data_IF_799995525797
#
_entry.id   IF_799995525797
#
_cell.length_a   1.000
_cell.length_b   1.000
_cell.length_c   1.000
_cell.angle_alpha   90.00
_cell.angle_beta   90.00
_cell.angle_gamma   90.00
#
_symmetry.space_group_name_H-M   'P 1'
#
loop_
_entity.id
_entity.type
_entity.pdbx_description
1 polymer ?
#
# COMPACT_ATOMS: atom_id res chain seq x y z
N UNK A 1 45.36 23.97 -63.53
CA UNK A 1 44.65 24.73 -62.75
C UNK A 1 43.81 23.84 -62.10
N UNK A 2 43.76 23.87 -61.26
CA UNK A 2 43.06 23.31 -60.10
C UNK A 2 41.45 23.28 -59.65
N UNK A 3 40.88 21.98 -60.07
CA UNK A 3 39.01 22.07 -59.75
C UNK A 3 38.85 20.83 -58.42
N UNK A 4 39.62 21.50 -57.50
CA UNK A 4 38.66 21.05 -56.40
C UNK A 4 37.26 20.35 -56.24
N UNK A 5 36.98 19.32 -55.78
CA UNK A 5 35.81 18.38 -55.60
C UNK A 5 35.70 18.13 -54.15
N UNK A 6 34.71 19.24 -53.61
CA UNK A 6 34.13 19.32 -52.34
C UNK A 6 32.64 18.38 -52.23
N UNK A 7 33.09 17.11 -51.70
CA UNK A 7 32.20 15.98 -50.93
C UNK A 7 31.75 16.51 -50.01
N UNK A 8 30.13 16.93 -50.32
CA UNK A 8 28.90 17.30 -48.85
C UNK A 8 28.65 15.61 -47.96
N UNK A 9 29.56 15.60 -47.28
CA UNK A 9 28.57 14.72 -45.74
C UNK A 9 27.44 14.97 -45.41
N UNK A 10 26.68 14.39 -45.60
CA UNK A 10 25.49 14.46 -44.84
C UNK A 10 25.81 13.62 -43.26
N UNK A 11 25.44 14.55 -42.34
CA UNK A 11 25.20 12.90 -41.49
C UNK A 11 24.04 12.97 -41.15
N UNK A 12 23.98 11.28 -41.17
CA UNK A 12 23.03 10.16 -41.22
C UNK A 12 22.61 10.47 -39.54
N UNK A 13 21.08 11.00 -39.42
CA UNK A 13 21.13 11.08 -38.09
C UNK A 13 20.39 9.31 -37.76
N UNK A 14 21.61 8.69 -36.41
CA UNK A 14 21.39 7.45 -36.11
C UNK A 14 20.53 7.60 -35.22
N UNK A 15 18.93 7.76 -35.11
CA UNK A 15 17.92 7.45 -33.77
C UNK A 15 18.38 6.40 -32.83
N UNK A 16 19.20 6.43 -32.02
CA UNK A 16 19.09 5.58 -30.97
C UNK A 16 17.69 5.12 -30.24
N UNK A 17 17.02 4.31 -30.65
CA UNK A 17 15.90 3.81 -29.95
C UNK A 17 16.67 3.17 -28.49
N UNK A 18 16.70 4.18 -27.35
CA UNK A 18 16.67 3.31 -25.90
C UNK A 18 15.08 2.75 -25.75
N UNK A 19 15.51 1.06 -26.06
CA UNK A 19 14.68 0.55 -25.46
C UNK A 19 14.85 0.36 -23.86
N UNK A 20 14.01 1.33 -23.10
CA UNK A 20 13.87 0.79 -21.84
C UNK A 20 13.38 -0.37 -21.45
N UNK A 21 14.42 -1.63 -21.44
CA UNK A 21 14.13 -2.59 -20.83
C UNK A 21 13.30 -2.90 -19.40
N UNK A 22 12.22 -2.56 -19.12
CA UNK A 22 11.02 -2.24 -18.07
C UNK A 22 11.78 -4.31 -17.64
N UNK A 23 12.53 -4.37 -16.73
CA UNK A 23 12.32 -5.62 -15.86
C UNK A 23 11.40 -6.75 -15.71
N UNK A 24 10.49 -7.01 -16.49
CA UNK A 24 9.44 -8.45 -16.62
C UNK A 24 10.18 -9.47 -15.21
N UNK A 25 9.62 -9.18 -14.07
CA UNK A 25 10.27 -9.89 -13.04
C UNK A 25 9.66 -11.14 -13.72
N UNK A 26 10.32 -12.06 -13.31
CA UNK A 26 10.35 -13.90 -13.72
C UNK A 26 9.01 -13.98 -13.14
N UNK A 27 8.10 -14.26 -13.45
CA UNK A 27 6.26 -14.57 -13.18
C UNK A 27 6.26 -15.73 -11.75
N UNK A 28 7.36 -16.23 -11.86
CA UNK A 28 7.55 -16.92 -10.58
C UNK A 28 8.76 -17.05 -8.94
N UNK A 29 9.29 -15.81 -9.38
CA UNK A 29 9.94 -14.88 -8.25
C UNK A 29 9.41 -14.58 -7.63
N UNK A 30 9.79 -14.73 -5.68
CA UNK A 30 8.94 -13.78 -4.56
C UNK A 30 7.83 -14.92 -4.13
N UNK A 31 7.18 -13.88 -3.08
CA UNK A 31 5.76 -14.31 -2.48
C UNK A 31 4.80 -14.81 -3.59
N UNK A 32 4.41 -15.79 -3.44
CA UNK A 32 2.88 -16.25 -4.26
C UNK A 32 1.73 -16.70 -3.20
N UNK A 33 0.90 -15.14 -2.89
CA UNK A 33 0.07 -15.16 -2.21
C UNK A 33 -1.68 -16.08 -3.02
N UNK A 34 -2.26 -16.33 -2.63
CA UNK A 34 -3.40 -16.99 -3.39
C UNK A 34 -4.17 -16.31 -4.63
N UNK A 35 -5.20 -16.55 -5.14
CA UNK A 35 -6.51 -15.38 -5.72
C UNK A 35 -7.00 -14.90 -4.31
N UNK A 36 -6.88 -13.76 -4.30
CA UNK A 36 -8.20 -13.01 -3.54
C UNK A 36 -9.74 -13.48 -3.61
N UNK A 37 -10.17 -12.80 -2.58
CA UNK A 37 -11.73 -13.10 -2.15
C UNK A 37 -12.68 -12.97 -3.42
N UNK A 38 -13.05 -13.96 -3.68
CA UNK A 38 -14.36 -13.64 -4.98
C UNK A 38 -15.16 -13.05 -4.09
N UNK A 39 -15.26 -12.70 -2.33
CA UNK A 39 -16.71 -11.99 -2.37
C UNK A 39 -16.47 -10.51 -3.06
N UNK A 40 -15.14 -9.52 -3.01
CA UNK A 40 -14.97 -8.99 -3.35
C UNK A 40 -15.68 -7.71 -4.54
N UNK A 41 -15.93 -9.08 -6.19
CA UNK A 41 -16.67 -9.08 -6.80
C UNK A 41 -18.28 -8.86 -6.58
N UNK A 42 -19.03 -8.68 -5.40
CA UNK A 42 -19.61 -8.10 -5.38
C UNK A 42 -19.99 -6.49 -5.17
N UNK A 43 -18.91 -5.94 -4.46
CA UNK A 43 -18.93 -4.28 -4.59
C UNK A 43 -17.78 -4.09 -5.65
N UNK A 44 -18.56 -2.97 -6.54
CA UNK A 44 -17.73 -2.64 -8.06
C UNK A 44 -16.46 -1.70 -7.65
N UNK A 45 -15.31 -2.46 -8.04
CA UNK A 45 -14.28 -1.45 -7.68
C UNK A 45 -14.27 -0.37 -8.11
N UNK A 46 -14.59 0.11 -9.24
CA UNK A 46 -15.07 1.95 -9.44
C UNK A 46 -15.64 2.75 -8.72
N UNK A 47 -16.99 2.06 -8.01
CA UNK A 47 -17.51 2.69 -6.75
C UNK A 47 -16.56 3.23 -5.95
N UNK A 48 -15.86 1.95 -4.99
CA UNK A 48 -14.99 2.35 -4.21
C UNK A 48 -14.15 2.98 -4.11
N UNK A 49 -13.43 3.15 -5.29
CA UNK A 49 -12.29 3.92 -5.37
C UNK A 49 -12.94 5.12 -5.49
N UNK A 50 -14.03 5.86 -6.26
CA UNK A 50 -14.53 7.11 -6.39
C UNK A 50 -14.52 7.65 -4.80
N UNK A 51 -15.23 6.56 -4.08
CA UNK A 51 -15.46 6.97 -2.50
C UNK A 51 -14.21 7.32 -1.67
N UNK A 52 -13.44 6.60 -1.91
CA UNK A 52 -11.72 6.59 -1.26
C UNK A 52 -11.44 8.10 -1.93
N UNK A 53 -11.56 8.46 -3.05
CA UNK A 53 -11.11 9.90 -3.49
C UNK A 53 -11.86 10.74 -2.67
N UNK A 54 -13.27 10.95 -2.91
CA UNK A 54 -13.92 11.63 -1.88
C UNK A 54 -13.62 11.96 -0.40
N UNK A 55 -13.44 10.87 0.11
CA UNK A 55 -13.12 10.82 1.42
C UNK A 55 -11.45 11.32 1.73
N UNK A 56 -10.45 10.72 0.91
CA UNK A 56 -9.44 11.12 1.15
C UNK A 56 -8.98 12.66 0.36
N UNK A 57 -9.61 13.44 -0.28
CA UNK A 57 -10.24 15.09 -0.28
C UNK A 57 -10.34 15.66 0.95
N UNK A 58 -11.48 14.73 1.32
CA UNK A 58 -12.03 15.60 2.45
C UNK A 58 -10.80 15.45 4.21
N UNK A 59 -10.25 14.25 4.29
CA UNK A 59 -9.34 14.05 5.17
C UNK A 59 -8.17 15.67 4.79
N UNK A 60 -7.97 15.38 3.93
CA UNK A 60 -6.87 16.42 3.36
C UNK A 60 -7.06 17.24 3.78
N UNK A 61 -8.50 18.29 3.35
CA UNK A 61 -9.20 19.64 3.77
C UNK A 61 -9.06 19.97 5.30
N UNK A 62 -9.50 18.56 5.72
CA UNK A 62 -9.88 18.75 7.37
C UNK A 62 -8.22 19.04 8.00
N UNK A 63 -6.92 18.30 7.48
CA UNK A 63 -5.61 18.28 8.01
C UNK A 63 -5.14 19.48 8.14
N UNK A 64 -5.27 20.29 6.43
CA UNK A 64 -5.10 21.55 6.16
C UNK A 64 -5.81 22.62 6.94
N UNK A 65 -6.99 22.85 7.67
CA UNK A 65 -7.77 23.53 8.19
C UNK A 65 -7.29 23.63 9.34
N UNK A 66 -6.45 22.59 10.09
CA UNK A 66 -5.61 22.22 11.58
C UNK A 66 -4.52 22.34 11.31
N UNK A 67 -4.09 23.23 10.22
CA UNK A 67 -2.42 23.12 9.80
C UNK A 67 -2.05 21.34 10.54
N UNK A 68 -2.52 20.92 10.23
CA UNK A 68 -1.76 19.26 10.29
C UNK A 68 -1.62 18.48 8.78
N UNK A 69 -1.54 19.34 7.50
CA UNK A 69 -1.58 18.64 6.50
C UNK A 69 0.22 18.65 6.61
N UNK A 70 1.40 18.02 6.25
CA UNK A 70 2.75 18.17 6.00
C UNK A 70 2.93 19.27 4.47
N UNK A 71 3.61 20.25 4.21
CA UNK A 71 3.90 20.92 2.97
C UNK A 71 4.77 19.67 2.12
N UNK A 72 4.71 19.89 1.16
CA UNK A 72 5.58 19.55 -0.33
C UNK A 72 6.85 19.52 0.06
N UNK A 73 7.38 19.83 0.77
CA UNK A 73 8.94 20.01 1.21
C UNK A 73 9.14 19.22 2.60
N UNK A 74 8.35 18.95 3.44
CA UNK A 74 8.57 18.75 4.90
C UNK A 74 9.34 17.39 4.58
N UNK A 75 10.32 17.15 5.27
CA UNK A 75 11.42 15.71 5.36
C UNK A 75 10.76 14.51 5.23
N UNK A 76 10.14 14.69 6.31
CA UNK A 76 9.59 13.00 6.00
C UNK A 76 8.91 12.72 5.09
N UNK A 77 7.67 13.62 4.32
CA UNK A 77 6.91 13.39 3.43
C UNK A 77 7.67 13.08 1.97
N UNK A 78 8.92 13.94 2.22
CA UNK A 78 9.74 13.72 0.62
C UNK A 78 10.58 12.32 0.86
N UNK A 79 10.88 11.79 2.11
CA UNK A 79 10.88 10.70 2.44
C UNK A 79 10.08 9.41 1.94
N UNK A 80 8.95 9.85 2.70
CA UNK A 80 7.63 8.73 2.01
C UNK A 80 7.49 8.50 0.64
N UNK A 81 7.53 9.92 -0.15
CA UNK A 81 7.51 9.17 -1.63
C UNK A 81 8.37 9.18 -2.50
N UNK A 82 9.24 8.88 -1.68
CA UNK A 82 10.82 8.30 -2.42
C UNK A 82 10.61 7.02 -2.14
N UNK A 83 10.20 6.45 -1.06
CA UNK A 83 9.85 5.14 -0.98
C UNK A 83 8.83 4.53 -1.68
N UNK A 84 7.81 5.49 -1.69
CA UNK A 84 6.62 5.21 -2.57
C UNK A 84 6.74 5.24 -4.17
N UNK A 85 7.70 5.97 -4.82
CA UNK A 85 8.37 5.74 -6.07
C UNK A 85 9.34 4.58 -6.70
N UNK A 86 9.88 4.15 -5.20
CA UNK A 86 10.26 2.50 -5.34
C UNK A 86 9.33 1.36 -5.32
N UNK A 87 8.41 1.48 -4.66
CA UNK A 87 7.62 0.20 -4.08
C UNK A 87 6.84 0.24 -5.64
N UNK A 88 5.44 1.51 -5.95
CA UNK A 88 4.73 1.54 -6.87
C UNK A 88 5.14 0.69 -7.63
N UNK A 89 6.13 0.74 -8.68
CA UNK A 89 6.29 -0.29 -9.91
C UNK A 89 6.16 -1.55 -9.83
N UNK A 90 6.27 -2.15 -8.58
CA UNK A 90 5.64 -3.63 -8.53
C UNK A 90 4.29 -4.13 -7.90
N UNK A 91 3.64 -3.03 -8.02
CA UNK A 91 1.78 -3.22 -8.24
C UNK A 91 1.18 -3.59 -8.63
N UNK A 92 1.31 -3.66 -10.22
CA UNK A 92 0.78 -4.51 -10.95
C UNK A 92 1.29 -6.09 -11.14
N UNK A 93 2.10 -6.19 -10.18
CA UNK A 93 2.16 -8.23 -10.04
C UNK A 93 1.30 -8.51 -9.47
N UNK A 94 0.49 -7.89 -8.15
CA UNK A 94 -0.90 -8.45 -7.49
C UNK A 94 -2.00 -7.55 -7.60
N UNK A 95 -2.53 -6.80 -8.70
CA UNK A 95 -3.38 -5.89 -9.25
C UNK A 95 -2.91 -5.30 -10.16
N UNK A 96 -3.28 -5.47 -11.43
CA UNK A 96 -3.16 -4.91 -12.58
C UNK A 96 -4.06 -3.58 -12.85
N UNK A 97 -4.92 -3.27 -12.10
CA UNK A 97 -5.45 -2.06 -12.11
C UNK A 97 -4.55 -0.99 -11.36
N UNK A 98 -3.67 -1.28 -10.81
CA UNK A 98 -3.01 -0.44 -10.08
C UNK A 98 -2.17 0.28 -11.08
N UNK A 99 -2.12 -0.16 -12.51
CA UNK A 99 -1.75 0.45 -13.62
C UNK A 99 -2.47 2.10 -13.84
N UNK A 100 -3.52 1.89 -13.37
CA UNK A 100 -4.83 3.14 -13.72
C UNK A 100 -4.68 4.14 -12.62
N UNK A 101 -3.74 3.42 -11.35
CA UNK A 101 -4.54 4.63 -10.06
C UNK A 101 -3.76 5.57 -10.14
N UNK A 102 -4.28 6.56 -9.29
CA UNK A 102 -3.46 8.16 -9.06
C UNK A 102 -3.09 8.49 -7.85
N UNK A 103 -1.76 7.23 -7.67
CA UNK A 103 -0.88 7.75 -6.52
C UNK A 103 -0.44 8.71 -6.04
N UNK A 104 -0.87 8.44 -4.90
CA UNK A 104 -0.53 10.05 -4.13
C UNK A 104 -0.29 9.67 -2.21
N UNK A 105 0.86 10.21 -2.06
CA UNK A 105 0.91 10.23 -0.63
C UNK A 105 1.31 11.72 0.15
N UNK A 106 0.69 11.73 1.27
CA UNK A 106 0.58 12.57 2.26
C UNK A 106 0.86 11.84 3.46
N UNK A 107 1.13 13.11 4.63
CA UNK A 107 1.81 12.99 5.73
C UNK A 107 0.65 13.62 6.65
N UNK A 108 0.19 13.77 7.76
CA UNK A 108 -0.55 14.34 8.87
C UNK A 108 -0.11 14.23 10.36
N UNK A 109 0.00 15.88 10.21
CA UNK A 109 0.61 16.07 11.93
C UNK A 109 -0.55 15.49 12.82
N UNK A 110 -0.04 14.75 13.58
CA UNK A 110 -0.93 13.63 14.21
C UNK A 110 0.23 13.08 15.73
N UNK A 111 0.04 12.39 16.61
CA UNK A 111 0.47 11.72 17.72
C UNK A 111 0.13 10.29 17.37
N UNK A 112 -0.98 10.19 16.63
CA UNK A 112 -1.77 8.51 16.42
C UNK A 112 -0.67 7.90 15.60
N UNK A 113 -0.24 6.87 16.10
CA UNK A 113 0.78 5.41 15.66
C UNK A 113 -0.28 5.11 14.37
N UNK A 114 -0.46 5.45 13.20
CA UNK A 114 -1.25 4.51 12.11
C UNK A 114 -0.25 5.50 10.53
N UNK A 115 -1.16 4.37 9.55
CA UNK A 115 -1.10 4.45 8.19
C UNK A 115 -1.67 3.80 7.60
N UNK A 116 -2.84 3.99 6.27
CA UNK A 116 -3.54 3.57 5.85
C UNK A 116 -3.08 3.58 4.08
N UNK A 117 -3.78 2.78 3.52
CA UNK A 117 -3.94 2.79 1.96
C UNK A 117 -5.15 2.99 1.11
N UNK A 118 -5.68 3.94 0.71
CA UNK A 118 -7.28 3.33 0.43
C UNK A 118 -6.97 3.06 -1.12
N UNK A 119 -8.21 2.50 -1.55
CA UNK A 119 -8.46 2.30 -3.63
C UNK A 119 -8.04 2.90 -3.93
N UNK A 120 -7.41 3.12 -5.16
CA UNK A 120 -7.17 3.94 -6.12
C UNK A 120 -5.61 4.43 -5.59
N UNK A 121 -5.01 4.31 -4.75
CA UNK A 121 -3.60 4.39 -4.29
C UNK A 121 -3.31 5.46 -3.82
N UNK A 122 -4.41 5.97 -2.51
CA UNK A 122 -4.47 7.22 -1.89
C UNK A 122 -3.78 7.05 -0.30
N UNK A 123 -2.10 7.10 -0.14
CA UNK A 123 -1.66 6.65 1.20
C UNK A 123 -1.66 7.93 1.86
N UNK A 124 -1.91 7.57 3.01
CA UNK A 124 -1.36 8.61 4.36
C UNK A 124 -0.77 8.44 5.22
N UNK A 125 0.37 8.67 6.05
CA UNK A 125 1.30 8.10 6.97
C UNK A 125 0.46 9.34 7.99
N UNK A 126 0.43 9.05 9.33
CA UNK A 126 0.60 10.12 10.55
C UNK A 126 1.64 10.09 11.33
N UNK A 127 2.38 11.17 11.55
CA UNK A 127 3.75 11.45 12.16
C UNK A 127 4.00 10.72 13.21
N UNK A 128 2.92 10.60 13.96
CA UNK A 128 3.41 9.88 15.44
C UNK A 128 3.15 8.22 15.74
N UNK A 129 3.47 8.04 13.79
CA UNK A 129 3.79 6.54 13.27
C UNK A 129 5.87 6.60 13.24
N UNK A 130 6.05 8.20 12.30
CA UNK A 130 7.68 7.76 11.98
C UNK A 130 8.37 8.01 13.13
N UNK A 131 7.47 8.90 13.97
CA UNK A 131 8.69 10.10 14.59
C UNK A 131 8.67 9.38 16.54
N UNK A 132 7.11 8.88 16.22
CA UNK A 132 7.19 8.58 17.64
C UNK A 132 7.51 6.99 17.61
N UNK A 133 8.05 6.15 16.43
CA UNK A 133 8.60 4.72 16.75
C UNK A 133 10.19 5.09 16.17
N UNK A 134 10.38 6.07 15.96
CA UNK A 134 11.35 6.39 14.85
C UNK A 134 11.81 5.13 14.26
N UNK A 135 11.07 5.47 13.38
CA UNK A 135 11.21 4.45 11.91
C UNK A 135 11.98 4.30 10.91
N UNK A 136 12.95 3.37 10.79
CA UNK A 136 14.07 3.61 9.67
C UNK A 136 13.58 3.70 8.31
N UNK A 137 13.72 3.90 7.06
CA UNK A 137 13.54 3.87 5.76
C UNK A 137 13.02 2.46 5.39
N UNK A 138 13.64 1.45 5.51
CA UNK A 138 13.57 0.26 5.92
C UNK A 138 11.78 -0.51 6.46
N UNK A 139 11.75 -0.22 7.62
CA UNK A 139 10.56 0.12 8.17
C UNK A 139 9.53 0.40 7.94
N UNK A 140 9.99 1.64 7.47
CA UNK A 140 8.85 2.91 7.09
C UNK A 140 8.00 2.15 5.71
N UNK A 141 8.82 1.52 4.64
CA UNK A 141 8.66 0.87 3.39
C UNK A 141 8.15 -0.45 3.70
N UNK A 142 8.39 -1.23 4.86
CA UNK A 142 7.23 -2.19 5.35
C UNK A 142 6.01 -1.84 5.41
N UNK A 143 5.75 -0.64 6.26
CA UNK A 143 3.97 -0.46 6.86
C UNK A 143 3.75 0.22 5.16
N UNK A 144 4.31 0.72 4.50
CA UNK A 144 3.93 1.51 3.14
C UNK A 144 3.57 0.41 2.34
N UNK A 145 4.31 -0.97 2.32
CA UNK A 145 3.81 -2.14 1.28
C UNK A 145 2.96 -2.88 2.12
N UNK A 146 2.93 -2.96 3.05
CA UNK A 146 1.90 -3.51 3.75
C UNK A 146 0.22 -2.41 3.80
N UNK A 147 0.22 -1.79 4.27
CA UNK A 147 -0.92 -0.82 3.48
C UNK A 147 -1.13 -0.48 1.73
N UNK A 148 -0.07 -0.83 1.19
CA UNK A 148 -1.02 -1.13 -0.39
C UNK A 148 -0.85 -2.10 -0.69
N UNK A 149 -0.79 -3.45 0.25
CA UNK A 149 -0.57 -5.01 -0.08
C UNK A 149 -2.27 -4.67 0.00
N UNK A 150 -3.28 -4.02 1.39
CA UNK A 150 -4.46 -4.00 1.48
C UNK A 150 -5.19 -3.46 0.00
N UNK A 151 -4.48 -2.33 -0.52
CA UNK A 151 -5.77 -2.02 -1.76
C UNK A 151 -5.52 -2.77 -2.70
N UNK A 152 -3.84 -3.65 -3.59
CA UNK A 152 -4.35 -4.67 -3.72
C UNK A 152 -4.91 -5.71 -3.89
N UNK A 153 -5.00 -6.03 -2.75
CA UNK A 153 -5.88 -7.53 -2.40
C UNK A 153 -7.14 -7.44 -2.01
N UNK A 154 -7.76 -5.56 -2.30
CA UNK A 154 -9.02 -5.04 -2.46
C UNK A 154 -9.80 -5.75 -1.12
N UNK A 155 -8.86 -5.61 0.03
CA UNK A 155 -9.45 -6.60 1.44
C UNK A 155 -11.09 -5.10 2.13
N UNK A 156 -10.73 -3.87 1.64
CA UNK A 156 -11.43 -3.04 1.84
C UNK A 156 -13.47 -3.72 0.92
N UNK A 157 -13.32 -3.76 -0.33
CA UNK A 157 -14.35 -4.66 -1.27
C UNK A 157 -14.46 -5.84 -0.27
N UNK A 158 -13.48 -6.74 0.29
CA UNK A 158 -14.67 -7.80 0.43
C UNK A 158 -14.87 -7.42 1.83
N UNK A 159 -14.38 -6.06 2.55
CA UNK A 159 -15.05 -6.16 4.00
C UNK A 159 -16.53 -5.23 3.95
N UNK A 160 -16.56 -4.70 3.39
CA UNK A 160 -17.99 -4.54 2.44
C UNK A 160 -19.02 -5.64 1.72
N UNK A 161 -18.44 -6.01 1.30
CA UNK A 161 -19.40 -7.20 0.65
C UNK A 161 -19.28 -8.17 1.77
N UNK A 162 -18.58 -8.46 2.70
CA UNK A 162 -19.40 -9.34 4.22
C UNK A 162 -20.47 -8.35 4.67
N UNK A 163 -20.10 -7.22 5.22
CA UNK A 163 -20.99 -6.30 6.12
C UNK A 163 -22.23 -6.52 5.53
N UNK A 164 -22.27 -6.47 3.79
CA UNK A 164 -23.28 -5.90 3.04
C UNK A 164 -24.42 -7.71 3.45
N UNK A 165 -23.83 -9.24 3.20
CA UNK A 165 -24.24 -10.19 3.04
C UNK A 165 -24.66 -10.41 4.65
N UNK A 166 -24.27 -10.02 5.78
CA UNK A 166 -24.34 -10.33 6.71
C UNK A 166 -25.74 -9.02 7.50
N UNK A 167 -25.83 -7.97 7.01
CA UNK A 167 -26.91 -7.07 6.77
C UNK A 167 -28.64 -7.30 6.48
N UNK A 168 -27.86 -8.69 4.83
CA UNK A 168 -29.05 -8.80 4.48
C UNK A 168 -29.80 -10.34 5.24
N UNK A 169 -28.28 -10.94 5.73
CA UNK A 169 -28.60 -12.09 6.50
C UNK A 169 -29.37 -11.92 7.82
N UNK A 170 -29.48 -10.46 8.72
CA UNK A 170 -30.00 -10.39 9.66
C UNK A 170 -31.20 -9.54 9.49
N UNK A 171 -31.74 -8.91 8.05
CA UNK A 171 -33.05 -8.31 7.90
C UNK A 171 -33.67 -9.74 7.54
N UNK A 172 -33.08 -10.07 6.87
CA UNK A 172 -33.92 -11.81 6.57
C UNK A 172 -34.63 -12.10 8.14
N UNK A 173 -33.71 -12.73 8.91
CA UNK A 173 -33.86 -13.13 10.43
C UNK A 173 -34.89 -12.16 10.67
N UNK A 174 -35.06 -11.11 11.01
CA UNK A 174 -35.54 -10.26 11.38
C UNK A 174 -37.11 -9.30 10.82
N UNK A 175 -37.37 -10.46 9.53
CA UNK A 175 -38.67 -10.62 9.35
C UNK A 175 -39.31 -11.68 9.39
N UNK A 176 -38.32 -13.01 9.75
CA UNK A 176 -39.20 -13.91 10.34
C UNK A 176 -39.45 -13.91 11.54
N UNK A 177 -38.73 -13.22 11.81
CA UNK A 177 -38.92 -12.75 13.62
C UNK A 177 -40.12 -11.33 13.88
N UNK A 178 -40.09 -11.06 12.75
CA UNK A 178 -41.44 -9.90 13.02
C UNK A 178 -41.11 -8.11 13.44
N UNK A 179 -40.02 -8.02 13.10
CA UNK A 179 -39.99 -6.32 13.37
C UNK A 179 -38.66 -5.53 12.31
N UNK A 180 -39.27 -5.74 10.91
CA UNK A 180 -37.97 -5.35 10.53
C UNK A 180 -38.41 -3.84 9.70
N UNK A 181 -37.42 -3.24 10.70
CA UNK A 181 -36.85 -1.74 9.99
C UNK A 181 -35.22 -1.78 9.92
N UNK A 182 -34.69 -2.02 9.07
CA UNK A 182 -33.56 -1.84 8.53
C UNK A 182 -33.42 -1.67 7.12
N UNK A 183 -33.91 -0.84 6.60
CA UNK A 183 -33.73 -0.48 5.36
C UNK A 183 -32.61 0.63 4.53
N UNK A 184 -32.12 1.74 5.63
CA UNK A 184 -31.65 2.80 5.76
C UNK A 184 -29.84 2.50 6.08
N UNK A 185 -29.70 0.99 6.55
CA UNK A 185 -28.28 0.71 6.68
C UNK A 185 -27.09 0.84 5.61
N UNK A 186 -27.94 0.75 4.16
CA UNK A 186 -27.36 0.30 2.68
C UNK A 186 -27.08 1.72 1.99
N UNK A 187 -27.41 3.30 2.41
CA UNK A 187 -26.90 4.22 1.67
C UNK A 187 -25.71 5.02 2.34
N UNK A 188 -25.42 4.59 3.33
CA UNK A 188 -23.98 5.22 4.10
C UNK A 188 -23.10 4.11 4.02
N UNK A 189 -22.59 4.25 2.32
CA UNK A 189 -21.32 3.69 2.46
C UNK A 189 -20.40 4.29 3.42
N UNK A 190 -20.03 2.74 4.22
CA UNK A 190 -19.07 3.08 5.64
C UNK A 190 -17.78 3.89 5.28
N UNK A 191 -17.30 4.64 6.56
CA UNK A 191 -16.23 5.35 6.50
C UNK A 191 -15.01 4.50 6.32
N UNK A 192 -13.96 4.19 5.21
CA UNK A 192 -13.30 2.70 4.74
C UNK A 192 -12.40 3.72 5.81
N UNK A 193 -11.85 4.54 6.32
CA UNK A 193 -10.96 4.47 7.61
C UNK A 193 -10.90 3.52 9.15
N UNK A 194 -12.37 3.24 8.81
CA UNK A 194 -12.75 2.51 10.10
C UNK A 194 -13.12 1.01 9.67
N UNK A 195 -12.71 0.54 8.70
CA UNK A 195 -12.76 -0.66 8.75
C UNK A 195 -11.76 -1.92 9.04
N UNK A 196 -11.99 -2.88 10.06
CA UNK A 196 -11.19 -3.77 10.57
C UNK A 196 -11.33 -4.96 9.83
N UNK A 197 -9.63 -4.81 9.31
CA UNK A 197 -9.76 -6.18 8.27
C UNK A 197 -9.34 -7.75 9.26
N UNK A 198 -9.42 -8.74 8.61
CA UNK A 198 -10.07 -10.33 8.92
C UNK A 198 -8.22 -10.85 9.34
N UNK A 199 -8.19 -11.85 10.00
CA UNK A 199 -6.70 -11.98 10.60
C UNK A 199 -5.80 -12.60 8.98
N UNK A 200 -6.86 -13.28 8.44
CA UNK A 200 -6.18 -13.98 6.60
C UNK A 200 -5.92 -12.77 5.64
N UNK A 201 -6.86 -11.70 6.15
CA UNK A 201 -6.16 -9.92 5.14
C UNK A 201 -5.22 -9.43 5.71
N UNK A 202 -4.51 -9.40 7.00
CA UNK A 202 -3.33 -8.84 7.52
C UNK A 202 -2.44 -10.04 7.25
N UNK A 203 -2.46 -11.11 7.63
CA UNK A 203 -1.49 -12.26 6.98
C UNK A 203 -0.73 -12.23 5.50
N UNK A 204 -1.91 -11.50 4.53
CA UNK A 204 -1.96 -11.64 3.20
C UNK A 204 -1.29 -9.90 3.06
N UNK A 205 -1.69 -9.37 3.67
CA UNK A 205 -0.97 -7.76 3.74
C UNK A 205 0.44 -7.79 4.13
N UNK A 206 1.08 -8.71 4.65
CA UNK A 206 2.39 -9.00 5.48
C UNK A 206 3.10 -9.14 4.24
N UNK A 207 2.70 -10.66 3.72
CA UNK A 207 3.65 -11.18 3.13
C UNK A 207 3.70 -10.43 1.47
N UNK A 208 2.72 -9.77 0.98
CA UNK A 208 2.71 -8.87 -0.51
C UNK A 208 3.85 -7.80 0.07
N UNK A 209 3.35 -7.38 1.50
CA UNK A 209 4.01 -5.88 1.46
C UNK A 209 5.59 -5.89 1.75
N UNK A 210 5.51 -7.30 2.36
CA UNK A 210 7.72 -7.69 1.91
C UNK A 210 8.12 -8.08 0.83
N UNK A 211 6.95 -8.44 -0.02
CA UNK A 211 7.80 -8.95 -1.44
C UNK A 211 7.57 -7.58 -2.01
N UNK A 212 7.22 -6.58 -1.71
CA UNK A 212 6.98 -5.19 -2.76
C UNK A 212 8.20 -4.60 -2.12
N UNK A 213 8.46 -4.70 -0.63
CA UNK A 213 9.25 -3.57 0.19
C UNK A 213 10.86 -4.43 -0.70
N UNK A 214 11.19 -5.56 -0.19
CA UNK A 214 12.37 -6.30 -0.99
C UNK A 214 12.85 -6.30 -2.62
N UNK A 215 11.61 -6.15 -3.07
CA UNK A 215 11.68 -5.81 -4.66
C UNK A 215 12.41 -4.25 -4.95
N UNK A 216 12.04 -3.36 -3.68
CA UNK A 216 11.85 -2.16 -4.02
C UNK A 216 13.84 -1.70 -3.69
N UNK A 217 13.90 -2.92 -3.18
CA UNK A 217 15.48 -2.85 -1.87
C UNK A 217 15.59 -2.19 -1.06
N UNK A 218 14.25 -2.37 -0.45
CA UNK A 218 14.55 -2.45 1.37
C UNK A 218 14.58 -3.39 1.89
N UNK A 219 14.86 -3.54 2.98
CA UNK A 219 15.56 -4.99 3.77
C UNK A 219 14.32 -5.57 4.29
N UNK A 220 13.61 -6.83 4.14
CA UNK A 220 12.63 -6.97 4.78
C UNK A 220 12.48 -7.92 5.85
N UNK A 221 13.92 -7.57 6.47
CA UNK A 221 14.13 -8.08 8.21
C UNK A 221 13.37 -6.85 8.81
N UNK A 222 13.57 -5.64 8.24
CA UNK A 222 12.83 -4.62 8.88
C UNK A 222 11.69 -5.01 9.74
N UNK A 223 10.81 -5.65 9.09
CA UNK A 223 9.82 -6.23 9.84
C UNK A 223 9.55 -6.86 10.75
N UNK A 224 10.76 -7.63 11.33
CA UNK A 224 11.01 -7.72 12.82
C UNK A 224 10.89 -6.83 13.53
N UNK A 225 11.96 -5.75 13.31
CA UNK A 225 12.42 -4.84 14.32
C UNK A 225 11.44 -3.44 13.89
N UNK A 226 10.25 -3.73 13.03
CA UNK A 226 8.75 -3.27 12.90
C UNK A 226 8.22 -3.05 14.16
N UNK A 227 7.64 -4.85 14.33
CA UNK A 227 6.91 -5.13 15.20
C UNK A 227 7.42 -5.28 16.46
N UNK A 228 8.66 -5.43 16.88
CA UNK A 228 9.37 -5.08 18.42
C UNK A 228 8.54 -3.65 18.74
N UNK A 229 8.90 -2.45 18.01
CA UNK A 229 8.69 -1.45 17.99
C UNK A 229 6.73 -1.17 18.21
N UNK A 230 6.41 -1.66 17.46
CA UNK A 230 4.88 -1.53 17.79
C UNK A 230 4.48 -2.11 18.79
N UNK A 231 4.89 -3.79 19.60
CA UNK A 231 4.60 -3.88 20.50
C UNK A 231 5.24 -3.56 21.79
N UNK A 232 6.03 -2.74 22.04
CA UNK A 232 6.77 -1.73 22.49
C UNK A 232 5.34 -0.63 22.83
N UNK A 233 5.25 0.15 21.73
CA UNK A 233 4.10 1.09 21.78
C UNK A 233 3.08 0.40 22.82
N UNK A 234 2.60 -0.81 22.60
CA UNK A 234 1.40 -0.96 23.20
C UNK A 234 1.33 -1.50 24.49
N UNK A 235 2.06 -1.31 25.31
CA UNK A 235 2.09 -1.40 26.72
C UNK A 235 1.40 -0.36 27.42
N UNK A 236 0.48 0.23 27.00
CA UNK A 236 -0.05 1.45 28.11
C UNK A 236 -1.58 1.51 27.35
N UNK A 237 -2.09 1.28 26.32
CA UNK A 237 -3.31 1.23 25.22
C UNK A 237 -3.07 1.11 23.73
N UNK A 238 -4.06 0.24 23.09
CA UNK A 238 -3.95 -0.42 21.95
C UNK A 238 -3.53 0.78 21.15
N UNK A 239 -2.66 1.11 19.91
CA UNK A 239 -2.78 1.68 18.78
C UNK A 239 -4.07 2.22 18.08
N UNK A 240 -4.05 3.08 17.23
CA UNK A 240 -5.22 3.15 16.39
C UNK A 240 -5.06 2.36 15.22
N UNK A 241 -3.44 1.91 15.05
CA UNK A 241 -3.02 0.72 13.90
C UNK A 241 -4.15 -0.61 14.39
N UNK A 242 -3.88 -1.38 15.95
CA UNK A 242 -4.66 -2.22 16.20
C UNK A 242 -5.90 -2.47 16.08
N UNK A 243 -6.44 -1.56 15.96
CA UNK A 243 -8.12 -1.55 15.38
C UNK A 243 -8.55 -1.55 14.12
N UNK A 244 -7.66 -1.33 13.16
CA UNK A 244 -7.94 -1.51 11.50
C UNK A 244 -7.22 -2.91 11.36
N UNK A 245 -5.86 -2.82 12.21
CA UNK A 245 -5.01 -4.24 11.22
C UNK A 245 -4.87 -4.69 13.34
N UNK A 246 -5.83 -5.86 13.32
CA UNK A 246 -5.92 -6.81 14.69
C UNK A 246 -4.28 -7.52 14.25
N UNK A 247 -3.43 -7.96 15.26
CA UNK A 247 -2.46 -8.25 15.32
C UNK A 247 -2.55 -10.08 15.44
N UNK A 248 -2.34 -11.14 15.13
CA UNK A 248 -2.07 -12.25 15.01
C UNK A 248 -0.65 -12.66 16.34
N UNK A 249 -0.93 -13.47 17.25
CA UNK A 249 0.17 -13.14 18.29
C UNK A 249 1.37 -13.84 17.70
N UNK A 250 1.34 -14.08 16.51
CA UNK A 250 2.74 -15.07 15.72
C UNK A 250 3.28 -14.02 15.04
N UNK A 251 3.07 -12.85 14.24
CA UNK A 251 3.61 -12.02 13.17
C UNK A 251 4.94 -11.85 12.86
N UNK A 252 5.39 -11.86 13.75
CA UNK A 252 7.01 -11.58 13.91
C UNK A 252 7.98 -12.94 13.20
N UNK A 253 7.37 -14.44 14.11
CA UNK A 253 7.99 -15.77 13.45
C UNK A 253 7.01 -16.16 11.83
N UNK A 254 5.64 -14.98 11.45
CA UNK A 254 5.12 -15.61 10.59
C UNK A 254 6.20 -14.94 9.59
N UNK A 255 6.65 -13.40 10.03
CA UNK A 255 7.80 -13.35 8.95
C UNK A 255 8.90 -13.28 9.13
N UNK A 256 9.30 -14.25 10.11
CA UNK A 256 10.39 -14.96 9.76
C UNK A 256 10.62 -16.25 9.11
N UNK A 257 9.66 -16.59 9.01
CA UNK A 257 9.20 -18.21 8.01
C UNK A 257 9.42 -17.72 6.40
N UNK A 258 9.05 -16.45 6.37
CA UNK A 258 8.93 -16.17 4.98
C UNK A 258 10.30 -14.87 4.58
N UNK A 259 10.93 -14.97 5.17
CA UNK A 259 12.02 -13.98 4.93
C UNK A 259 12.95 -14.68 4.08
N UNK A 260 13.51 -16.19 3.58
CA UNK A 260 13.78 -16.80 2.79
C UNK A 260 13.65 -16.69 1.42
N UNK A 261 11.58 -16.35 1.01
CA UNK A 261 11.36 -16.69 0.14
C UNK A 261 11.43 -14.85 -0.73
N UNK A 262 11.73 -13.83 0.41
CA UNK A 262 12.12 -12.19 -0.09
C UNK A 262 13.37 -12.00 0.06
N UNK A 263 13.89 -12.34 0.82
CA UNK A 263 15.79 -11.85 0.76
C UNK A 263 16.29 -11.88 -0.29
N UNK A 264 16.19 -13.01 -1.88
CA UNK A 264 16.77 -12.86 -2.73
C UNK A 264 16.46 -11.48 -3.51
N UNK A 265 15.23 -11.32 -3.69
CA UNK A 265 14.83 -9.91 -4.39
C UNK A 265 15.37 -8.83 -3.65
N UNK A 266 15.71 -8.99 -2.32
CA UNK A 266 16.03 -7.25 -2.21
C UNK A 266 17.70 -7.84 -2.27
N UNK A 267 18.56 -8.83 -2.15
CA UNK A 267 20.17 -9.25 -2.58
C UNK A 267 19.84 -8.64 -3.93
N UNK A 268 19.14 -8.91 -4.94
CA UNK A 268 19.30 -8.46 -6.24
C UNK A 268 18.91 -6.63 -6.69
N UNK A 269 17.65 -6.51 -5.73
CA UNK A 269 17.27 -5.39 -5.66
C UNK A 269 18.46 -3.98 -5.28
N UNK A 270 19.32 -4.60 -4.07
CA UNK A 270 20.52 -4.23 -3.66
C UNK A 270 21.59 -4.10 -4.76
N UNK A 271 22.08 -5.19 -5.39
CA UNK A 271 23.18 -5.48 -6.78
C UNK A 271 22.89 -4.23 -7.33
N UNK A 272 21.56 -4.04 -7.84
CA UNK A 272 21.73 -3.61 -9.36
C UNK A 272 21.57 -2.08 -8.66
N UNK A 273 21.29 -1.31 -7.47
CA UNK A 273 22.04 -0.13 -7.48
C UNK A 273 23.44 0.75 -7.72
N UNK A 274 23.68 1.14 -8.69
CA UNK A 274 25.15 1.38 -8.56
C UNK A 274 25.22 2.15 -7.67
N UNK A 275 27.02 2.01 -7.06
CA UNK A 275 27.17 2.37 -6.00
C UNK A 275 27.48 3.74 -5.92
N UNK A 276 26.76 4.41 -5.03
CA UNK A 276 26.47 6.01 -4.88
C UNK A 276 28.08 6.23 -4.99
N UNK A 277 28.62 7.07 -6.00
CA UNK A 277 30.17 7.41 -6.25
C UNK A 277 29.66 9.13 -6.18
#
# INVERSE_FOLDING_TARGET
MRFGFRSRICPALILACLFSTGALAAEGEGISVGKPSALRELVPATQLERQANTEYVSLKRKANSQHALAPEDYPDLRRLRSIAERIIPFAERFNQRAAQWQWEVNLIGSKQINAFCMPGGKIAFFTGLLEGLKLSDDEAAIVMGHEIAHALREHARERMAKSELTNLGANLLGQLIGNGKYADAFKTGGNLLTLSFSREDESEADLVGLDLAARAGFDPRAGVTLWEKMSAANRGAAPQWLSTHPSGPNRIRDIEQHLPEVLPLYEKAAAEKPDKR
#
